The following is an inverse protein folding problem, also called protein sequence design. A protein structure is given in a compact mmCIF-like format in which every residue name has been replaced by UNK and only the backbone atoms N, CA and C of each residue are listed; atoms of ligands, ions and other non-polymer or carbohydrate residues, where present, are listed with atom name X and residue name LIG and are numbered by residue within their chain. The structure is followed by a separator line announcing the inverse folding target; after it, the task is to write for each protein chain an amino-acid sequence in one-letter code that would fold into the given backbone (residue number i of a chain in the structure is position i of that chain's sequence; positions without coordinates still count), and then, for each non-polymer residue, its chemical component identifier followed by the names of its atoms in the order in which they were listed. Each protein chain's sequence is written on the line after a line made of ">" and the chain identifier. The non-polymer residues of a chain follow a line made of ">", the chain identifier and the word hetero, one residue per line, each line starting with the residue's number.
data_IF_651560557767
#
_entry.id   IF_651560557767
#
_cell.length_a   1.000
_cell.length_b   1.000
_cell.length_c   1.000
_cell.angle_alpha   90.00
_cell.angle_beta   90.00
_cell.angle_gamma   90.00
#
_symmetry.space_group_name_H-M   'P 1'
#
loop_
_entity.id
_entity.type
_entity.pdbx_description
1 polymer ?
#
# COMPACT_ATOMS: atom_id res chain seq x y z
N UNK A 1 -2.08 -8.45 -20.77
CA UNK A 1 -2.30 -9.67 -20.00
C UNK A 1 -3.49 -8.91 -19.17
N UNK A 2 -4.99 -8.96 -18.54
CA UNK A 2 -6.35 -8.23 -18.61
C UNK A 2 -6.71 -8.86 -17.68
N UNK A 3 -7.61 -7.44 -16.56
CA UNK A 3 -8.39 -8.38 -15.68
C UNK A 3 -9.42 -9.04 -16.45
N UNK A 4 -9.47 -10.64 -16.55
CA UNK A 4 -10.52 -11.56 -16.90
C UNK A 4 -11.70 -12.29 -16.46
N UNK A 5 -12.57 -11.37 -17.73
CA UNK A 5 -14.35 -12.54 -16.85
C UNK A 5 -13.89 -13.57 -17.88
N UNK A 6 -14.01 -14.62 -16.78
CA UNK A 6 -14.57 -15.85 -17.43
C UNK A 6 -15.69 -15.56 -18.52
N UNK A 7 -15.92 -16.26 -19.55
CA UNK A 7 -16.39 -16.03 -20.31
C UNK A 7 -18.20 -16.42 -19.91
N UNK A 8 -18.96 -15.92 -19.58
CA UNK A 8 -20.26 -15.94 -19.58
C UNK A 8 -21.57 -15.61 -20.16
N UNK A 9 -21.42 -16.27 -21.23
CA UNK A 9 -22.63 -15.87 -22.39
C UNK A 9 -23.11 -17.08 -22.56
N UNK A 10 -24.56 -16.70 -22.35
CA UNK A 10 -25.83 -17.41 -22.19
C UNK A 10 -26.85 -18.15 -21.12
N UNK A 11 -25.97 -17.42 -19.94
CA UNK A 11 -26.91 -17.57 -18.96
C UNK A 11 -28.31 -17.54 -18.63
N UNK A 12 -28.76 -18.95 -18.18
CA UNK A 12 -29.73 -18.76 -17.87
C UNK A 12 -30.52 -18.41 -16.36
N UNK A 13 -30.78 -17.21 -16.02
CA UNK A 13 -30.91 -17.11 -14.25
C UNK A 13 -32.56 -17.15 -14.21
N UNK A 14 -33.02 -17.94 -13.48
CA UNK A 14 -34.51 -18.18 -13.17
C UNK A 14 -34.53 -17.15 -12.20
N UNK A 15 -35.82 -17.13 -12.00
CA UNK A 15 -36.32 -15.94 -10.92
C UNK A 15 -35.83 -16.15 -9.34
N UNK A 16 -35.09 -14.77 -9.23
CA UNK A 16 -34.91 -14.78 -7.90
C UNK A 16 -33.41 -15.41 -7.70
N UNK A 17 -32.91 -15.98 -8.81
CA UNK A 17 -31.38 -16.85 -8.66
C UNK A 17 -30.51 -15.90 -8.48
N UNK A 18 -29.35 -16.11 -7.72
CA UNK A 18 -28.24 -15.31 -7.46
C UNK A 18 -26.95 -15.89 -8.52
N UNK A 19 -26.30 -15.16 -9.53
CA UNK A 19 -25.31 -15.45 -10.34
C UNK A 19 -24.09 -14.21 -9.89
N UNK A 20 -23.07 -15.46 -9.40
CA UNK A 20 -21.52 -15.02 -8.99
C UNK A 20 -20.79 -14.76 -10.29
N UNK A 21 -20.24 -13.71 -10.33
CA UNK A 21 -19.49 -13.25 -11.88
C UNK A 21 -17.47 -13.62 -10.83
N UNK A 22 -17.13 -14.41 -11.38
CA UNK A 22 -15.71 -14.22 -10.84
C UNK A 22 -14.51 -13.54 -11.77
N UNK A 23 -14.11 -12.24 -11.10
CA UNK A 23 -12.89 -11.91 -11.69
C UNK A 23 -11.78 -11.79 -11.07
N UNK A 24 -11.10 -12.01 -12.18
CA UNK A 24 -9.45 -12.43 -11.81
C UNK A 24 -8.23 -11.18 -12.55
N UNK A 25 -8.27 -10.61 -11.32
CA UNK A 25 -7.03 -9.63 -11.84
C UNK A 25 -5.68 -10.41 -11.65
N UNK A 26 -4.85 -10.58 -12.56
CA UNK A 26 -3.36 -10.91 -12.92
C UNK A 26 -2.20 -10.11 -13.88
N UNK A 27 -2.11 -8.99 -12.85
CA UNK A 27 -1.03 -7.90 -13.51
C UNK A 27 0.11 -8.54 -14.31
N UNK A 28 0.45 -8.45 -15.22
CA UNK A 28 1.83 -8.35 -15.88
C UNK A 28 3.10 -7.08 -15.33
N UNK A 29 2.54 -5.89 -15.29
CA UNK A 29 3.08 -5.01 -15.00
C UNK A 29 2.69 -4.05 -13.80
N UNK A 30 3.50 -3.10 -13.42
CA UNK A 30 2.97 -2.48 -11.87
C UNK A 30 2.11 -1.30 -12.47
N UNK A 31 1.16 -1.44 -13.20
CA UNK A 31 0.48 -0.66 -13.16
C UNK A 31 -0.94 -0.51 -12.93
N UNK A 32 -1.83 0.78 -13.25
CA UNK A 32 -3.13 0.29 -12.75
C UNK A 32 -3.50 0.16 -13.82
N UNK A 33 -5.04 -0.93 -13.43
CA UNK A 33 -5.53 -1.32 -15.09
C UNK A 33 -7.21 -0.98 -15.30
N UNK A 34 -7.89 -0.84 -15.49
CA UNK A 34 -8.68 0.02 -15.78
C UNK A 34 -9.67 -0.65 -16.74
N UNK A 35 -10.99 -1.60 -16.39
CA UNK A 35 -11.82 -2.51 -17.10
C UNK A 35 -13.18 -2.25 -16.74
N UNK A 36 -14.11 -2.29 -17.89
CA UNK A 36 -15.47 -2.61 -17.79
C UNK A 36 -16.11 -3.56 -17.89
N UNK A 37 -16.92 -3.87 -16.71
CA UNK A 37 -17.62 -5.40 -17.02
C UNK A 37 -19.40 -4.82 -17.40
N UNK A 38 -19.42 -5.30 -18.49
CA UNK A 38 -21.15 -4.86 -18.91
C UNK A 38 -21.86 -6.25 -18.98
N UNK A 39 -22.76 -6.14 -18.36
CA UNK A 39 -23.81 -7.14 -17.55
C UNK A 39 -25.20 -6.90 -18.45
N UNK A 40 -25.32 -7.42 -20.05
CA UNK A 40 -26.21 -7.45 -20.56
C UNK A 40 -27.67 -8.50 -20.91
N UNK A 41 -28.82 -8.44 -20.18
CA UNK A 41 -29.72 -9.54 -19.69
C UNK A 41 -30.62 -9.05 -20.38
N UNK A 42 -31.00 -10.18 -21.76
CA UNK A 42 -31.69 -9.85 -22.67
C UNK A 42 -33.08 -11.04 -22.41
N UNK A 43 -34.07 -11.41 -22.76
CA UNK A 43 -35.22 -12.67 -23.12
C UNK A 43 -34.39 -13.31 -23.26
N UNK A 44 -34.62 -14.62 -22.61
CA UNK A 44 -33.80 -15.90 -22.87
C UNK A 44 -34.74 -16.26 -24.61
N UNK A 45 -35.37 -15.64 -24.86
CA UNK A 45 -35.91 -16.18 -26.29
C UNK A 45 -35.46 -15.19 -27.42
N UNK A 46 -34.85 -14.06 -27.38
CA UNK A 46 -34.35 -12.99 -27.76
C UNK A 46 -35.44 -12.29 -27.91
N UNK A 47 -36.68 -11.97 -27.95
CA UNK A 47 -37.73 -11.36 -28.37
C UNK A 47 -37.54 -10.21 -26.95
N UNK A 48 -38.11 -8.70 -27.67
CA UNK A 48 -38.25 -7.62 -26.52
C UNK A 48 -39.50 -8.59 -25.41
N UNK A 49 -39.11 -7.82 -24.16
CA UNK A 49 -40.05 -7.80 -23.14
C UNK A 49 -41.19 -7.00 -23.58
N UNK A 50 -42.60 -7.31 -23.43
CA UNK A 50 -43.64 -6.47 -23.71
C UNK A 50 -43.92 -5.38 -22.45
N UNK A 51 -43.03 -4.70 -22.12
CA UNK A 51 -42.93 -3.84 -20.96
C UNK A 51 -42.48 -2.44 -21.51
N UNK A 52 -43.17 -1.42 -21.57
CA UNK A 52 -43.03 0.18 -21.83
C UNK A 52 -42.83 0.81 -20.50
N UNK A 53 -41.55 1.20 -20.35
CA UNK A 53 -40.37 1.46 -18.75
C UNK A 53 -41.43 3.10 -18.87
N UNK A 54 -42.38 2.58 -17.77
CA UNK A 54 -43.45 4.52 -17.63
C UNK A 54 -42.75 4.93 -16.53
N UNK A 55 -41.93 5.89 -17.72
CA UNK A 55 -41.10 7.37 -16.30
C UNK A 55 -40.77 7.03 -15.51
N UNK A 56 -40.46 5.93 -14.55
CA UNK A 56 -39.76 6.14 -12.99
C UNK A 56 -38.31 6.33 -13.17
N UNK A 57 -38.30 6.87 -12.40
CA UNK A 57 -36.32 8.35 -12.11
C UNK A 57 -35.50 6.76 -11.54
N UNK A 58 -34.70 6.30 -12.75
CA UNK A 58 -33.61 5.58 -12.58
C UNK A 58 -32.68 6.16 -11.38
N UNK A 59 -33.01 5.43 -10.17
CA UNK A 59 -32.56 5.73 -8.87
C UNK A 59 -30.84 4.93 -8.97
N UNK A 60 -30.69 4.06 -10.08
CA UNK A 60 -29.19 3.51 -10.05
C UNK A 60 -28.91 4.48 -11.50
N UNK A 61 -27.73 4.85 -11.10
CA UNK A 61 -26.97 5.53 -12.31
C UNK A 61 -25.79 4.44 -13.39
N UNK A 62 -26.06 3.27 -13.12
CA UNK A 62 -25.43 2.31 -13.82
C UNK A 62 -26.29 1.48 -14.71
N UNK A 63 -27.50 1.68 -14.42
CA UNK A 63 -28.50 0.81 -15.23
C UNK A 63 -29.34 1.62 -16.48
N UNK A 64 -28.79 1.15 -17.60
CA UNK A 64 -29.55 1.19 -18.41
C UNK A 64 -30.64 0.05 -19.51
N UNK A 65 -31.46 1.11 -19.96
CA UNK A 65 -32.80 -0.03 -20.32
C UNK A 65 -32.84 0.43 -21.83
N UNK A 66 -32.02 -0.65 -22.71
CA UNK A 66 -32.60 -0.74 -23.95
C UNK A 66 -34.07 -1.08 -24.71
N UNK A 67 -34.61 0.60 -25.48
CA UNK A 67 -35.62 -0.01 -25.81
C UNK A 67 -35.85 -0.02 -27.06
N UNK A 68 -36.41 -0.67 -27.83
CA UNK A 68 -36.70 -1.05 -28.92
C UNK A 68 -37.07 0.23 -29.67
N UNK A 69 -37.73 0.04 -31.39
CA UNK A 69 -38.17 1.72 -32.16
C UNK A 69 -39.46 1.53 -31.64
N UNK A 70 -40.37 0.06 -31.49
CA UNK A 70 -41.31 0.20 -31.25
C UNK A 70 -42.28 0.59 -29.61
N UNK A 71 -40.86 0.93 -29.08
CA UNK A 71 -41.20 1.18 -27.06
C UNK A 71 -41.31 0.19 -26.27
N UNK A 72 -41.06 -0.60 -27.27
CA UNK A 72 -40.50 -2.32 -26.33
C UNK A 72 -39.31 -2.21 -25.35
N UNK A 73 -39.06 -2.97 -24.84
CA UNK A 73 -37.92 -3.34 -23.68
C UNK A 73 -37.22 -4.57 -24.11
N UNK A 74 -36.14 -3.79 -24.95
CA UNK A 74 -34.90 -4.58 -25.36
C UNK A 74 -34.34 -5.67 -24.68
N UNK A 75 -33.58 -4.64 -23.86
CA UNK A 75 -32.41 -5.16 -22.88
C UNK A 75 -32.27 -4.82 -21.23
N UNK A 76 -31.54 -4.76 -20.27
CA UNK A 76 -31.31 -4.04 -19.40
C UNK A 76 -29.56 -4.47 -19.64
N UNK A 77 -28.83 -3.26 -19.48
CA UNK A 77 -27.72 -2.82 -19.33
C UNK A 77 -27.17 -2.53 -17.73
N UNK A 78 -25.78 -2.92 -17.35
CA UNK A 78 -25.02 -2.75 -16.19
C UNK A 78 -23.76 -2.52 -16.63
N UNK A 79 -23.29 -1.57 -16.32
CA UNK A 79 -21.74 -1.03 -16.64
C UNK A 79 -21.45 -0.74 -15.42
N UNK A 80 -20.32 -1.61 -14.86
CA UNK A 80 -19.75 -1.81 -14.24
C UNK A 80 -17.78 -1.86 -14.16
N UNK A 81 -17.23 -0.31 -13.48
CA UNK A 81 -15.94 -0.01 -13.89
C UNK A 81 -15.36 -0.83 -12.91
N UNK A 82 -14.07 -1.38 -13.31
CA UNK A 82 -13.22 -1.96 -12.54
C UNK A 82 -11.88 -1.41 -12.62
N UNK A 83 -11.20 -0.77 -11.23
CA UNK A 83 -9.90 -0.66 -10.97
C UNK A 83 -9.05 -1.43 -10.67
N UNK A 84 -8.37 -2.34 -11.22
CA UNK A 84 -6.86 -3.59 -10.62
C UNK A 84 -5.67 -2.23 -10.46
N UNK A 85 -5.41 -2.06 -9.12
CA UNK A 85 -4.16 -1.70 -8.60
C UNK A 85 -3.10 -3.22 -8.28
N UNK A 86 -2.23 -3.11 -8.62
CA UNK A 86 -1.10 -4.33 -8.92
C UNK A 86 -0.42 -4.44 -7.50
N UNK A 87 -0.98 -5.07 -6.85
CA UNK A 87 0.21 -5.39 -5.55
C UNK A 87 1.38 -6.28 -5.58
N UNK A 88 2.80 -5.97 -5.36
CA UNK A 88 3.78 -6.85 -5.33
C UNK A 88 3.57 -8.13 -4.64
N UNK A 89 4.12 -9.35 -4.70
CA UNK A 89 4.39 -10.73 -4.09
C UNK A 89 5.08 -9.79 -2.74
N UNK A 90 4.55 -11.12 -1.82
CA UNK A 90 5.50 -10.81 -0.64
C UNK A 90 6.28 -10.18 0.38
N UNK A 91 7.38 -9.29 0.38
CA UNK A 91 8.63 -8.98 0.47
C UNK A 91 9.24 -9.85 1.89
N UNK A 92 10.49 -9.78 1.19
CA UNK A 92 11.05 -10.76 3.06
C UNK A 92 11.35 -9.23 3.71
N UNK A 93 11.06 -9.92 5.34
CA UNK A 93 11.34 -8.48 5.74
C UNK A 93 12.60 -8.31 6.23
N UNK A 94 12.94 -7.02 6.39
CA UNK A 94 14.15 -5.96 6.76
C UNK A 94 14.49 -6.25 8.24
N UNK A 95 15.42 -6.53 8.86
CA UNK A 95 15.20 -5.99 9.82
C UNK A 95 16.35 -5.23 10.66
N UNK A 96 16.17 -4.13 11.36
CA UNK A 96 16.89 -3.36 11.77
C UNK A 96 16.83 -3.15 13.68
N UNK A 97 18.37 -3.40 14.03
CA UNK A 97 18.29 -4.34 15.23
C UNK A 97 19.48 -3.22 16.05
N UNK A 98 19.20 -2.99 17.21
CA UNK A 98 20.59 -2.22 17.69
C UNK A 98 19.96 -2.47 19.69
N UNK A 99 20.71 -2.42 20.64
CA UNK A 99 20.66 -2.38 21.64
C UNK A 99 19.44 -1.15 21.99
N UNK A 100 18.83 -1.17 23.41
CA UNK A 100 18.30 -0.12 23.79
C UNK A 100 19.35 1.08 24.49
N UNK A 101 18.93 2.10 24.43
CA UNK A 101 19.44 3.39 24.46
C UNK A 101 21.04 4.05 23.66
N UNK A 102 21.17 3.21 22.78
CA UNK A 102 21.78 3.28 21.54
C UNK A 102 20.89 4.22 20.85
N UNK A 103 21.77 4.33 19.74
CA UNK A 103 20.76 5.04 18.27
C UNK A 103 21.63 4.50 17.39
N UNK A 104 20.98 3.68 16.14
CA UNK A 104 21.52 3.20 15.04
C UNK A 104 20.76 4.05 13.75
N UNK A 105 21.42 4.48 13.12
CA UNK A 105 21.46 4.80 11.53
C UNK A 105 21.67 3.88 10.59
N UNK A 106 21.05 3.39 9.78
CA UNK A 106 21.37 2.34 8.70
C UNK A 106 20.89 3.06 7.41
N UNK A 107 21.28 2.41 6.19
CA UNK A 107 20.74 2.59 4.80
C UNK A 107 20.09 1.18 4.82
N UNK A 108 18.58 1.51 4.14
CA UNK A 108 17.96 0.45 3.60
C UNK A 108 17.59 0.25 2.35
N UNK A 109 18.24 -0.46 1.13
CA UNK A 109 17.75 -0.77 -0.01
C UNK A 109 16.49 -1.61 -0.18
N UNK A 110 15.55 -1.19 -0.81
CA UNK A 110 14.07 -1.81 -1.50
C UNK A 110 14.32 -1.99 -2.77
N UNK A 111 14.00 -3.08 -3.30
CA UNK A 111 14.13 -3.42 -5.31
C UNK A 111 12.60 -3.25 -5.57
N UNK A 112 11.98 -2.43 -6.12
CA UNK A 112 10.78 -1.96 -6.52
C UNK A 112 10.85 -3.02 -7.88
N UNK A 113 10.67 -4.20 -8.22
CA UNK A 113 10.78 -5.28 -9.47
C UNK A 113 9.33 -5.16 -10.39
N UNK A 114 9.51 -4.17 -11.25
CA UNK A 114 8.22 -4.13 -12.49
C UNK A 114 7.95 -2.66 -13.21
N UNK A 115 8.69 -1.35 -12.15
CA UNK A 115 8.74 -0.62 -12.77
C UNK A 115 8.39 0.09 -14.26
N UNK A 116 7.16 0.32 -14.66
CA UNK A 116 7.64 0.91 -16.21
C UNK A 116 7.73 2.39 -16.18
N UNK A 117 8.35 3.16 -16.72
CA UNK A 117 8.19 4.44 -17.58
C UNK A 117 7.03 4.54 -18.19
N UNK A 118 6.05 5.25 -17.67
CA UNK A 118 4.94 5.81 -18.38
C UNK A 118 5.35 6.68 -20.21
N UNK A 119 5.19 5.96 -21.06
CA UNK A 119 5.08 6.15 -22.04
C UNK A 119 3.73 7.40 -22.71
N UNK A 120 4.19 8.54 -22.20
CA UNK A 120 3.36 9.70 -22.11
C UNK A 120 1.96 9.35 -23.16
N UNK A 121 0.90 9.33 -22.10
CA UNK A 121 -0.78 8.74 -22.54
C UNK A 121 -1.18 10.62 -22.39
N UNK A 122 -0.44 11.24 -23.70
CA UNK A 122 -1.25 12.55 -23.50
C UNK A 122 -3.15 12.16 -24.13
N UNK A 123 -4.00 11.83 -22.57
CA UNK A 123 -5.06 12.15 -22.51
C UNK A 123 -5.36 12.95 -21.47
N UNK A 124 -6.14 13.89 -21.90
CA UNK A 124 -6.74 15.18 -21.62
C UNK A 124 -7.69 15.07 -20.20
N UNK A 125 -7.92 14.86 -19.30
CA UNK A 125 -8.90 16.04 -18.17
C UNK A 125 -8.32 16.63 -17.41
N UNK A 126 -8.61 18.10 -17.06
CA UNK A 126 -8.25 19.24 -16.73
C UNK A 126 -8.24 19.12 -14.93
N UNK A 127 -7.66 19.72 -14.64
CA UNK A 127 -7.73 20.71 -13.52
C UNK A 127 -8.74 20.55 -12.17
N UNK A 128 -8.22 20.18 -10.65
CA UNK A 128 -7.96 21.72 -10.04
C UNK A 128 -6.97 21.54 -9.30
N UNK A 129 -6.08 22.18 -8.92
CA UNK A 129 -5.00 22.87 -8.10
C UNK A 129 -4.49 21.58 -6.51
N UNK A 130 -3.17 22.10 -6.27
CA UNK A 130 -2.56 22.28 -5.11
C UNK A 130 -0.75 22.66 -5.63
N UNK A 131 -0.73 23.56 -4.84
CA UNK A 131 0.27 24.61 -5.24
C UNK A 131 1.57 23.68 -4.49
N UNK A 132 3.00 24.15 -4.84
CA UNK A 132 4.21 24.48 -4.75
C UNK A 132 5.32 23.86 -5.47
N UNK A 133 6.29 25.23 -5.64
CA UNK A 133 7.65 25.00 -5.87
C UNK A 133 8.40 24.53 -7.37
N UNK A 134 8.98 25.73 -8.15
CA UNK A 134 9.53 24.60 -9.38
C UNK A 134 11.21 24.51 -9.15
N UNK A 135 11.83 23.99 -9.23
CA UNK A 135 13.08 23.65 -9.83
C UNK A 135 13.61 23.31 -10.97
N UNK A 136 14.11 23.47 -11.68
CA UNK A 136 14.04 23.92 -13.23
C UNK A 136 15.93 22.59 -13.28
N UNK A 137 15.54 21.28 -14.40
CA UNK A 137 16.37 21.45 -15.67
C UNK A 137 16.11 19.95 -16.42
N UNK A 138 15.66 19.58 -17.74
CA UNK A 138 15.88 18.74 -18.60
C UNK A 138 15.01 17.19 -18.18
N UNK A 139 14.17 17.31 -19.89
CA UNK A 139 13.95 15.81 -20.29
C UNK A 139 12.83 15.28 -20.14
N UNK A 140 11.63 16.30 -20.86
CA UNK A 140 10.46 15.65 -20.62
C UNK A 140 10.25 13.81 -21.35
N UNK A 141 10.11 12.66 -20.01
CA UNK A 141 9.82 11.48 -19.85
C UNK A 141 9.25 11.52 -18.34
N UNK A 142 7.95 11.48 -18.07
CA UNK A 142 7.29 11.40 -17.07
C UNK A 142 7.90 10.70 -15.91
N UNK A 143 8.30 11.55 -15.32
CA UNK A 143 9.00 11.79 -13.99
C UNK A 143 8.24 10.81 -12.97
N UNK A 144 8.59 9.37 -13.06
CA UNK A 144 7.66 8.58 -11.58
C UNK A 144 8.05 9.09 -10.55
N UNK A 145 7.31 9.61 -9.56
CA UNK A 145 7.50 9.72 -8.27
C UNK A 145 6.70 8.67 -7.30
N UNK A 146 7.11 8.27 -6.30
CA UNK A 146 7.02 7.62 -5.43
C UNK A 146 5.96 8.12 -4.03
N UNK A 147 5.26 7.36 -3.38
CA UNK A 147 4.56 7.77 -2.39
C UNK A 147 4.98 6.86 -1.32
N UNK A 148 5.45 7.04 -0.32
CA UNK A 148 5.68 5.99 0.87
C UNK A 148 5.35 7.11 2.59
N UNK A 149 4.72 5.29 2.82
CA UNK A 149 4.25 5.55 4.04
C UNK A 149 4.88 3.96 5.32
N UNK A 150 4.72 4.98 6.72
CA UNK A 150 5.17 3.47 7.79
C UNK A 150 3.71 3.03 8.34
N UNK A 151 3.04 1.91 8.11
CA UNK A 151 1.59 1.33 7.99
C UNK A 151 2.04 0.46 9.50
N UNK A 152 1.55 0.65 10.40
CA UNK A 152 1.65 -0.10 11.58
C UNK A 152 0.36 -0.64 12.04
N UNK A 153 0.71 -1.93 12.40
CA UNK A 153 -0.47 -3.09 13.08
C UNK A 153 -1.63 -2.61 13.65
N UNK A 154 -1.24 -1.45 14.71
CA UNK A 154 -2.78 -0.86 15.90
C UNK A 154 -1.46 0.57 16.23
N UNK A 155 -2.69 1.09 16.77
CA UNK A 155 -2.15 2.44 16.86
C UNK A 155 -1.11 2.37 19.07
N UNK A 156 -1.42 1.53 19.36
CA UNK A 156 -0.15 1.02 20.17
C UNK A 156 1.26 1.09 19.92
N UNK A 157 1.34 0.37 18.82
CA UNK A 157 2.55 0.32 18.47
C UNK A 157 2.61 1.22 17.36
N UNK A 158 1.86 2.12 16.69
CA UNK A 158 2.37 3.14 15.98
C UNK A 158 2.97 4.39 17.26
N UNK A 159 2.40 4.61 18.50
CA UNK A 159 2.59 5.32 19.51
C UNK A 159 4.20 5.25 20.13
N UNK A 160 4.28 3.84 20.28
CA UNK A 160 5.40 3.63 20.21
C UNK A 160 6.65 3.70 19.19
N UNK A 161 6.22 3.32 17.96
CA UNK A 161 7.46 3.57 16.96
C UNK A 161 7.55 5.39 16.03
N UNK A 162 6.49 5.38 16.50
CA UNK A 162 6.60 7.29 15.97
C UNK A 162 7.66 8.07 16.39
N UNK A 163 8.03 8.13 17.72
CA UNK A 163 9.27 8.77 18.47
C UNK A 163 10.39 7.91 18.30
N UNK A 164 10.15 6.98 17.72
CA UNK A 164 11.81 6.04 17.92
C UNK A 164 12.18 5.75 16.60
N UNK A 165 11.33 5.60 15.40
CA UNK A 165 11.91 5.59 14.34
C UNK A 165 11.89 6.96 13.07
N UNK A 166 12.94 7.88 12.39
CA UNK A 166 13.23 8.17 11.79
C UNK A 166 13.39 7.65 10.26
N UNK A 167 12.13 8.10 8.99
CA UNK A 167 12.79 7.44 7.87
C UNK A 167 12.78 8.39 6.81
N UNK A 168 13.52 7.87 5.88
CA UNK A 168 13.60 9.43 4.68
C UNK A 168 14.36 8.35 3.42
N UNK A 169 13.60 8.90 2.43
CA UNK A 169 14.45 8.70 1.43
C UNK A 169 15.63 9.26 0.98
N UNK A 170 16.40 8.97 0.81
CA UNK A 170 18.14 9.62 0.67
C UNK A 170 18.29 9.29 -1.17
N UNK A 171 18.11 8.30 -1.78
CA UNK A 171 18.53 8.34 -3.23
C UNK A 171 17.63 7.21 -3.99
N UNK A 172 17.43 7.69 -4.98
CA UNK A 172 17.22 6.82 -6.09
C UNK A 172 17.49 6.37 -6.88
N UNK A 173 17.60 5.08 -7.54
CA UNK A 173 18.55 4.16 -8.99
C UNK A 173 17.61 3.69 -9.70
N UNK A 174 17.72 3.73 -10.68
CA UNK A 174 17.03 3.22 -11.65
C UNK A 174 17.56 2.64 -13.05
N UNK A 175 17.65 0.95 -13.02
CA UNK A 175 17.80 0.09 -13.97
C UNK A 175 17.08 0.09 -14.99
N UNK A 176 17.46 0.61 -16.22
CA UNK A 176 16.47 0.48 -17.25
C UNK A 176 16.06 -0.81 -18.00
N UNK A 177 17.39 -1.50 -18.09
CA UNK A 177 17.24 -2.65 -18.42
C UNK A 177 16.54 -3.65 -17.50
N UNK A 178 16.72 -3.70 -16.53
CA UNK A 178 15.99 -4.98 -15.55
C UNK A 178 14.30 -4.32 -15.33
N UNK A 179 14.11 -3.37 -15.52
CA UNK A 179 13.16 -2.49 -15.20
C UNK A 179 12.93 -2.72 -13.51
N UNK A 180 14.21 -2.14 -12.67
CA UNK A 180 13.98 -2.17 -11.15
C UNK A 180 14.46 -0.88 -10.74
N UNK A 181 13.52 -0.47 -9.93
CA UNK A 181 13.73 0.96 -9.54
C UNK A 181 14.17 0.50 -7.77
N UNK A 182 15.59 0.96 -7.62
CA UNK A 182 15.96 0.63 -5.91
C UNK A 182 15.59 2.11 -5.31
N UNK A 183 14.98 2.13 -4.54
CA UNK A 183 14.92 3.27 -3.13
C UNK A 183 15.84 3.09 -2.05
N UNK A 184 16.79 3.82 -1.43
CA UNK A 184 17.48 3.89 -0.13
C UNK A 184 17.01 4.91 0.58
N UNK A 185 16.84 4.06 1.79
CA UNK A 185 16.07 4.99 2.61
C UNK A 185 17.56 4.73 3.74
N UNK A 186 17.27 6.46 4.10
CA UNK A 186 17.80 5.98 5.41
C UNK A 186 16.90 5.83 6.49
N UNK A 187 17.13 5.09 7.38
CA UNK A 187 16.29 4.93 8.66
C UNK A 187 17.51 5.34 10.33
N UNK A 188 16.50 5.68 11.13
CA UNK A 188 17.08 6.13 12.10
C UNK A 188 16.23 5.25 12.95
N UNK A 189 16.55 4.60 13.78
CA UNK A 189 15.91 3.52 15.09
C UNK A 189 16.78 4.03 16.46
N UNK A 190 16.43 4.25 17.58
CA UNK A 190 16.66 5.19 18.75
C UNK A 190 16.08 4.79 20.18
N UNK A 191 15.54 3.15 20.23
CA UNK A 191 14.98 2.54 21.04
C UNK A 191 15.49 3.10 22.61
N UNK A 192 14.26 3.62 23.34
CA UNK A 192 14.90 3.99 24.83
C UNK A 192 14.71 2.67 26.02
N UNK A 193 14.03 1.21 25.47
CA UNK A 193 13.43 0.22 26.02
C UNK A 193 14.00 -0.68 25.00
N UNK A 194 14.26 -2.13 25.85
CA UNK A 194 14.04 -3.08 24.81
C UNK A 194 12.70 -3.51 24.75
N UNK A 195 12.73 -3.85 23.24
CA UNK A 195 11.24 -3.90 22.27
C UNK A 195 11.34 -4.70 21.04
N UNK A 196 10.10 -5.06 20.70
CA UNK A 196 10.05 -6.13 19.63
C UNK A 196 8.95 -5.17 18.83
N UNK A 197 8.81 -4.62 17.71
CA UNK A 197 7.71 -4.15 17.15
C UNK A 197 8.22 -4.26 15.48
N UNK A 198 6.98 -4.11 14.57
CA UNK A 198 6.95 -4.74 13.14
C UNK A 198 5.53 -3.37 12.67
N UNK A 199 6.19 -3.13 11.78
CA UNK A 199 5.41 -1.89 10.87
C UNK A 199 6.00 -2.47 9.43
N UNK A 200 4.78 -1.70 8.41
CA UNK A 200 5.02 -2.16 7.06
C UNK A 200 5.63 -0.65 6.34
N UNK A 201 6.44 -1.03 5.66
CA UNK A 201 6.34 0.24 4.51
C UNK A 201 6.12 0.09 3.46
N UNK A 202 4.84 0.76 2.90
CA UNK A 202 4.01 0.71 1.66
C UNK A 202 4.61 2.01 0.90
N UNK A 203 4.77 1.57 -0.37
CA UNK A 203 5.47 2.37 -1.11
C UNK A 203 4.27 2.37 -2.74
N UNK A 204 4.25 3.26 -3.20
CA UNK A 204 2.79 3.25 -4.19
C UNK A 204 3.71 4.46 -5.21
N UNK A 205 3.74 3.83 -6.58
CA UNK A 205 4.25 4.83 -7.85
C UNK A 205 2.96 5.77 -8.09
N UNK A 206 3.34 6.79 -8.73
CA UNK A 206 1.92 6.93 -9.50
C UNK A 206 1.84 6.42 -11.11
N UNK A 207 2.38 5.16 -11.57
CA UNK A 207 1.96 4.70 -12.27
C UNK A 207 0.71 3.77 -11.88
N UNK A 208 0.82 3.12 -10.24
CA UNK A 208 -0.29 2.83 -9.40
C UNK A 208 0.39 1.31 -8.88
N UNK A 209 1.66 0.68 -9.21
CA UNK A 209 2.26 -0.27 -8.64
C UNK A 209 2.40 0.06 -6.95
N UNK A 210 1.76 -1.13 -6.01
CA UNK A 210 2.28 -0.93 -5.01
C UNK A 210 2.47 -2.30 -4.21
N UNK A 211 4.15 -1.71 -3.73
CA UNK A 211 4.79 -2.63 -2.63
C UNK A 211 4.82 -2.66 -1.25
N UNK A 212 4.86 -3.66 -0.87
CA UNK A 212 4.66 -3.54 0.92
C UNK A 212 6.17 -4.14 1.22
N UNK A 213 6.78 -3.44 2.41
CA UNK A 213 8.36 -3.71 3.02
C UNK A 213 7.89 -4.49 4.49
N UNK A 214 7.95 -5.66 5.19
CA UNK A 214 7.80 -5.76 6.18
C UNK A 214 8.79 -5.02 6.99
N UNK A 215 8.93 -4.23 8.07
CA UNK A 215 10.15 -3.95 8.70
C UNK A 215 9.88 -4.39 10.22
N UNK A 216 10.82 -5.00 10.82
CA UNK A 216 10.92 -5.74 12.10
C UNK A 216 12.53 -4.69 12.68
N UNK A 217 11.91 -3.97 13.94
CA UNK A 217 12.60 -2.87 14.61
C UNK A 217 12.97 -4.09 16.13
N UNK A 218 14.09 -3.87 16.54
CA UNK A 218 14.06 -4.95 17.47
C UNK A 218 15.68 -3.89 18.29
N UNK A 219 15.25 -3.82 19.70
CA UNK A 219 15.76 -3.18 20.74
C UNK A 219 16.22 -4.34 21.58
N UNK A 220 17.65 -4.48 22.09
CA UNK A 220 17.99 -5.26 22.96
C UNK A 220 18.36 -5.01 24.53
N UNK A 221 18.61 -5.50 25.55
CA UNK A 221 18.72 -5.16 26.50
C UNK A 221 19.89 -4.31 26.24
N UNK A 222 20.22 -3.08 26.89
CA UNK A 222 21.09 -2.36 26.93
C UNK A 222 22.25 -2.66 27.46
N UNK A 223 23.57 -2.15 27.29
CA UNK A 223 24.97 -2.68 28.13
C UNK A 223 24.70 -2.03 29.61
N UNK A 224 25.47 -2.57 30.42
CA UNK A 224 25.54 -2.68 31.79
C UNK A 224 25.96 -1.29 31.64
N UNK A 225 26.48 0.04 32.38
CA UNK A 225 26.45 1.17 32.51
C UNK A 225 27.94 1.08 33.25
N UNK A 226 27.99 -0.05 34.51
CA UNK A 226 28.76 0.31 35.44
C UNK A 226 28.60 -1.25 36.38
N UNK A 227 29.40 -2.22 36.62
CA UNK A 227 29.19 -3.39 37.99
C UNK A 227 29.87 -3.03 39.24
N UNK A 228 28.90 -2.28 39.57
CA UNK A 228 29.51 -2.76 41.52
C UNK A 228 29.68 -3.67 41.74
N UNK A 229 30.92 -4.07 41.98
CA UNK A 229 31.53 -5.21 43.05
C UNK A 229 31.32 -5.03 44.48
N UNK A 230 30.48 -5.35 45.01
CA UNK A 230 30.38 -5.38 46.81
C UNK A 230 31.22 -6.74 48.02
N UNK A 231 32.09 -6.77 47.95
CA UNK A 231 33.05 -7.79 48.80
C UNK A 231 32.82 -7.46 50.55
N UNK A 232 32.20 -8.43 50.75
CA UNK A 232 31.57 -8.48 52.73
C UNK A 232 32.70 -9.30 53.02
N UNK A 233 32.95 -9.01 54.25
CA UNK A 233 34.20 -9.40 55.15
C UNK A 233 33.77 -10.90 55.87
N UNK A 234 32.85 -11.58 55.88
CA UNK A 234 32.19 -12.24 55.93
C UNK A 234 30.82 -13.13 56.05
N UNK A 235 30.39 -14.82 56.49
CA UNK A 235 29.22 -14.71 56.88
C UNK A 235 28.73 -14.50 58.25
N UNK A 236 27.17 -13.90 57.86
CA UNK A 236 26.60 -14.13 59.20
C UNK A 236 27.33 -12.32 59.75
N UNK A 237 28.04 -11.44 58.88
CA UNK A 237 28.02 -10.34 59.49
C UNK A 237 27.49 -9.13 59.07
N UNK A 238 26.70 -8.44 59.59
CA UNK A 238 25.88 -7.27 59.04
C UNK A 238 26.77 -6.08 58.46
N UNK A 239 26.57 -6.05 57.16
CA UNK A 239 26.91 -4.64 56.35
C UNK A 239 26.22 -3.56 55.95
N UNK A 240 26.43 -2.57 56.10
CA UNK A 240 25.01 -1.15 55.52
C UNK A 240 26.06 -0.70 54.57
N UNK A 241 25.03 -0.64 53.11
CA UNK A 241 25.58 -0.07 52.02
C UNK A 241 24.78 1.00 51.51
N UNK A 242 25.37 2.16 51.72
CA UNK A 242 24.33 3.70 50.80
C UNK A 242 25.06 4.41 49.90
N UNK A 243 23.75 4.36 49.09
CA UNK A 243 23.95 4.83 47.99
C UNK A 243 23.25 6.54 47.78
N UNK A 244 24.05 7.29 48.08
CA UNK A 244 23.89 8.95 47.80
C UNK A 244 24.14 9.56 46.32
N UNK A 245 22.53 9.76 45.92
CA UNK A 245 22.16 10.36 44.62
C UNK A 245 22.83 11.84 45.04
N UNK A 246 23.60 12.32 44.15
CA UNK A 246 23.35 13.67 44.17
C UNK A 246 23.59 14.57 42.33
N UNK A 247 22.57 14.69 42.15
CA UNK A 247 23.02 16.11 40.85
C UNK A 247 23.61 17.42 40.91
N UNK A 248 24.34 17.15 40.09
CA UNK A 248 25.36 18.64 39.65
C UNK A 248 24.72 19.24 38.33
N UNK A 249 23.71 19.88 38.28
CA UNK A 249 23.37 20.50 37.15
C UNK A 249 24.70 21.90 36.85
N UNK A 250 25.29 21.34 35.61
CA UNK A 250 26.31 22.84 35.29
C UNK A 250 25.57 24.13 34.37
#
# INVERSE_FOLDING_TARGET
>A
YHINLFHLAGIRLAPKEKLEIPVLFMPAEMKIYKAVVVIHVMRENGENWPYEVAGESNTDLNRNIIVAENGETQGILWIYPINGTPEAPKQKSVVIRCQARQRLEQRVELLLIGVMPDAGNSAMVDTEELSSTPEVTDGSSATLEFLYELQYQSDEIRYQLESLVGMELVEKEWDTESRIVTLIFNVVFAPSKPMRSEATLVIQCTSGGLWKFPLVFIATEPEVDDVINIEAVGLNKESIVGFKLTSQTR
#
